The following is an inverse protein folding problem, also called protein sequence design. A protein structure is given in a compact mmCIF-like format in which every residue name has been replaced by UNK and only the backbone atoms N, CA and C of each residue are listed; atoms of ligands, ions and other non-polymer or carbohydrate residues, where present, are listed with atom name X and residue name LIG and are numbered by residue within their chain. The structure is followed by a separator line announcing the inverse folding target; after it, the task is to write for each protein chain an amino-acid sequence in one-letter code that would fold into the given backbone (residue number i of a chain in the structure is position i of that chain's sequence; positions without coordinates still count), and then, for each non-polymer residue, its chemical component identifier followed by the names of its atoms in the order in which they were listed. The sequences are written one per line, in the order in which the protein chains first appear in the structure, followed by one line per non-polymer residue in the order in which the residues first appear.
data_IF_342958788721
#
_entry.id   IF_342958788721
#
_cell.length_a   1.000
_cell.length_b   1.000
_cell.length_c   1.000
_cell.angle_alpha   90.00
_cell.angle_beta   90.00
_cell.angle_gamma   90.00
#
_symmetry.space_group_name_H-M   'P 1'
#
loop_
_entity.id
_entity.type
_entity.pdbx_description
1 polymer ?
#
# COMPACT_ATOMS: atom_id res chain seq x y z
N UNK A 1 0.53 7.64 16.96
CA UNK A 1 -0.41 8.35 16.75
C UNK A 1 -1.09 7.01 15.37
N UNK A 2 -0.68 6.01 14.81
CA UNK A 2 -1.25 5.36 13.98
C UNK A 2 -0.37 3.33 14.33
N UNK A 3 -1.85 3.10 14.40
CA UNK A 3 -1.48 1.05 14.13
C UNK A 3 -2.07 0.71 13.43
N UNK A 4 -1.27 -0.57 13.04
CA UNK A 4 -1.65 -0.92 11.31
C UNK A 4 -2.65 -0.37 9.91
N UNK A 5 -1.50 0.70 10.29
CA UNK A 5 -1.79 1.77 9.14
C UNK A 5 -3.39 2.23 9.26
N UNK A 6 -3.47 2.13 10.59
CA UNK A 6 -4.88 3.01 10.70
C UNK A 6 -4.92 4.23 11.91
N UNK A 7 -5.08 5.50 11.85
CA UNK A 7 -4.79 6.71 12.81
C UNK A 7 -5.78 6.34 13.77
N UNK A 8 -5.25 6.40 15.12
CA UNK A 8 -5.58 6.00 16.49
C UNK A 8 -5.35 7.10 17.32
N UNK A 9 -4.61 8.11 16.59
CA UNK A 9 -4.45 9.66 17.17
C UNK A 9 -4.39 10.49 16.37
N UNK A 10 -4.81 11.61 16.10
CA UNK A 10 -5.61 12.20 15.18
C UNK A 10 -4.25 13.46 15.62
N UNK A 11 -3.99 14.12 16.85
CA UNK A 11 -2.96 15.15 16.99
C UNK A 11 -1.34 14.28 17.02
N UNK A 12 -1.50 13.17 17.29
CA UNK A 12 0.01 12.44 17.41
C UNK A 12 0.25 11.98 16.26
N UNK A 13 -0.86 11.74 14.86
CA UNK A 13 -0.24 11.42 13.65
C UNK A 13 -0.39 13.09 13.17
N UNK A 14 -0.88 13.80 13.08
CA UNK A 14 -0.66 14.99 12.97
C UNK A 14 1.24 16.07 13.03
N UNK A 15 1.13 15.60 14.21
CA UNK A 15 2.33 16.22 15.00
C UNK A 15 3.58 15.08 14.17
N UNK A 16 3.47 14.12 13.89
CA UNK A 16 4.37 13.34 12.98
C UNK A 16 4.52 13.92 11.27
N UNK A 17 3.52 13.94 11.09
CA UNK A 17 3.38 14.31 9.92
C UNK A 17 4.61 15.92 9.50
N UNK A 18 3.75 16.79 10.63
CA UNK A 18 4.70 18.13 10.76
C UNK A 18 6.11 18.32 10.69
N UNK A 19 6.32 17.21 11.57
CA UNK A 19 7.82 16.83 11.86
C UNK A 19 8.83 16.28 10.61
N UNK A 20 7.80 15.77 9.82
CA UNK A 20 8.50 15.07 8.63
C UNK A 20 7.87 15.96 7.31
N UNK A 21 7.24 16.96 7.21
CA UNK A 21 7.29 18.04 5.99
C UNK A 21 8.71 19.00 6.10
N UNK A 22 8.36 18.84 7.56
CA UNK A 22 9.53 20.49 8.13
C UNK A 22 10.90 20.03 7.75
N UNK A 23 11.27 18.61 8.00
CA UNK A 23 12.50 17.96 7.41
C UNK A 23 12.54 17.77 6.03
N UNK A 24 11.71 17.45 5.47
CA UNK A 24 11.70 17.63 4.28
C UNK A 24 11.69 19.13 3.29
N UNK A 25 11.35 19.61 4.03
CA UNK A 25 11.72 20.66 3.54
C UNK A 25 12.97 21.47 3.71
N UNK A 26 13.55 21.76 4.90
CA UNK A 26 15.02 21.69 5.53
C UNK A 26 15.75 21.04 4.73
N UNK A 27 15.49 19.89 4.05
CA UNK A 27 16.39 19.00 3.41
C UNK A 27 16.43 19.14 1.76
N UNK A 28 15.52 20.01 1.11
CA UNK A 28 14.97 19.93 -0.31
C UNK A 28 15.14 21.26 -0.18
N UNK A 29 14.83 22.53 0.38
CA UNK A 29 14.99 24.06 0.20
C UNK A 29 13.94 24.30 -0.17
N UNK A 30 12.70 23.48 -0.68
CA UNK A 30 11.56 23.99 -1.51
C UNK A 30 10.23 23.95 -0.76
N UNK A 31 9.52 24.98 -0.14
CA UNK A 31 8.37 24.49 0.31
C UNK A 31 7.58 23.68 -0.52
N UNK A 32 6.80 23.12 0.86
CA UNK A 32 5.63 21.60 0.40
C UNK A 32 4.51 22.06 0.33
N UNK A 33 3.80 23.01 -0.73
CA UNK A 33 2.16 23.45 -0.28
C UNK A 33 1.18 22.36 -1.11
N UNK A 34 1.94 20.67 -1.36
CA UNK A 34 0.59 19.71 -1.74
C UNK A 34 1.70 18.22 -2.16
N UNK A 35 0.76 17.07 -1.71
CA UNK A 35 1.55 16.33 -1.65
C UNK A 35 0.66 15.36 -2.27
N UNK A 36 1.23 13.93 -3.12
CA UNK A 36 0.62 12.46 -3.07
C UNK A 36 0.79 11.72 -1.65
N UNK A 37 -0.44 10.95 -1.17
CA UNK A 37 -0.31 10.72 0.05
C UNK A 37 -0.97 9.08 0.09
N UNK A 38 0.83 8.18 0.51
CA UNK A 38 0.59 6.83 0.34
C UNK A 38 -0.44 6.18 1.70
N UNK A 39 -1.60 5.73 1.16
CA UNK A 39 -2.25 4.68 2.08
C UNK A 39 -2.04 3.36 2.15
N UNK A 40 -2.34 2.84 3.54
CA UNK A 40 -2.24 1.52 3.78
C UNK A 40 -2.82 1.05 5.11
N UNK A 41 -3.23 -0.31 5.08
CA UNK A 41 -4.26 -0.13 6.02
C UNK A 41 -5.09 -1.34 5.67
N UNK A 42 -6.02 -2.20 6.99
CA UNK A 42 -6.61 -3.69 6.64
C UNK A 42 -7.78 -3.02 6.53
N UNK A 43 -8.04 -1.71 6.54
CA UNK A 43 -9.11 -0.87 5.53
C UNK A 43 -9.22 -0.91 3.77
N UNK A 44 -8.24 -0.96 3.72
CA UNK A 44 -7.90 -1.29 1.98
C UNK A 44 -8.38 -2.46 1.61
N UNK A 45 -9.28 -2.53 0.76
CA UNK A 45 -9.65 -3.47 -0.40
C UNK A 45 -10.01 -3.77 -1.58
N UNK A 46 -9.57 -4.64 -2.54
CA UNK A 46 -9.52 -4.50 -3.74
C UNK A 46 -10.59 -5.69 -4.35
N UNK A 47 -11.42 -4.98 -5.75
CA UNK A 47 -12.38 -6.68 -6.39
C UNK A 47 -11.98 -5.91 -7.48
N UNK A 48 -11.72 -7.40 -8.63
CA UNK A 48 -12.29 -7.18 -10.05
C UNK A 48 -13.26 -7.08 -10.38
N UNK A 49 -13.64 -6.32 -11.40
CA UNK A 49 -14.60 -6.15 -11.80
C UNK A 49 -14.69 -6.05 -13.80
N UNK A 50 -15.90 -6.24 -14.16
CA UNK A 50 -16.08 -6.59 -15.75
C UNK A 50 -16.96 -5.29 -15.88
N UNK A 51 -16.83 -4.42 -16.96
CA UNK A 51 -17.66 -3.51 -17.55
C UNK A 51 -17.62 -3.68 -19.06
N UNK A 52 -19.05 -3.78 -19.39
CA UNK A 52 -19.10 -4.13 -20.94
C UNK A 52 -20.31 -2.77 -21.36
N UNK A 53 -19.99 -2.27 -22.67
CA UNK A 53 -20.81 -1.19 -23.53
C UNK A 53 -20.99 -1.58 -24.63
N UNK A 54 -22.07 -1.46 -25.77
CA UNK A 54 -21.99 -1.43 -27.32
C UNK A 54 -21.04 0.04 -27.71
N UNK A 55 -20.54 -0.51 -28.76
CA UNK A 55 -19.32 0.33 -29.32
C UNK A 55 -20.59 1.27 -30.58
N UNK A 56 -20.64 2.62 -30.41
CA UNK A 56 -21.54 3.48 -30.93
C UNK A 56 -21.61 3.28 -32.57
N UNK A 57 -20.48 3.76 -32.76
CA UNK A 57 -20.25 3.62 -34.63
C UNK A 57 -19.26 2.16 -35.40
N UNK A 58 -19.18 1.62 -35.03
CA UNK A 58 -18.76 0.23 -35.10
C UNK A 58 -16.90 0.39 -34.94
N UNK A 59 -16.58 1.13 -34.31
CA UNK A 59 -15.32 1.53 -34.04
C UNK A 59 -14.95 2.13 -32.63
N UNK A 60 -14.09 1.74 -32.01
CA UNK A 60 -13.40 2.04 -30.61
C UNK A 60 -13.34 3.10 -30.54
N UNK A 61 -13.60 3.89 -29.74
CA UNK A 61 -13.35 5.30 -28.91
C UNK A 61 -13.22 5.43 -27.70
N UNK A 62 -12.53 7.01 -27.49
CA UNK A 62 -12.66 6.75 -26.17
C UNK A 62 -13.74 7.60 -25.61
N UNK A 63 -14.44 7.68 -25.83
CA UNK A 63 -16.20 7.64 -25.46
C UNK A 63 -16.86 6.20 -24.94
N UNK A 64 -16.50 5.20 -25.97
CA UNK A 64 -16.91 3.91 -26.19
C UNK A 64 -16.21 3.57 -24.32
N UNK A 65 -14.95 3.40 -24.55
CA UNK A 65 -13.71 3.54 -23.15
C UNK A 65 -14.26 3.76 -21.61
N UNK A 66 -14.21 5.09 -21.85
CA UNK A 66 -14.97 5.75 -20.79
C UNK A 66 -15.93 5.23 -19.90
N UNK A 67 -17.44 4.57 -21.25
CA UNK A 67 -18.71 4.05 -20.73
C UNK A 67 -18.12 2.51 -20.06
N UNK A 68 -17.14 2.24 -20.73
CA UNK A 68 -17.02 0.91 -20.44
C UNK A 68 -16.68 0.56 -18.83
N UNK A 69 -15.60 1.78 -18.48
CA UNK A 69 -15.12 1.79 -17.61
C UNK A 69 -15.76 2.73 -15.81
N UNK A 70 -17.28 2.98 -16.57
CA UNK A 70 -18.08 3.40 -15.92
C UNK A 70 -18.80 2.29 -15.35
N UNK A 71 -19.47 1.37 -16.57
CA UNK A 71 -20.03 0.56 -16.16
C UNK A 71 -19.24 -0.65 -15.01
N UNK A 72 -18.07 -0.62 -15.49
CA UNK A 72 -17.22 -1.43 -14.18
C UNK A 72 -17.21 -1.17 -13.05
N UNK A 73 -17.64 0.35 -13.15
CA UNK A 73 -17.51 0.76 -11.34
C UNK A 73 -18.92 0.66 -10.74
N UNK A 74 -19.97 0.25 -11.58
CA UNK A 74 -21.09 0.49 -11.11
C UNK A 74 -21.22 -0.92 -10.20
N UNK A 75 -20.26 -1.58 -10.18
CA UNK A 75 -20.59 -2.44 -8.82
C UNK A 75 -20.90 -2.26 -7.59
N UNK A 76 -21.72 -2.89 -7.26
CA UNK A 76 -22.00 -2.66 -5.88
C UNK A 76 -20.80 -2.08 -4.55
N UNK A 77 -20.13 -0.84 -4.82
CA UNK A 77 -19.34 -0.17 -3.67
C UNK A 77 -20.08 0.22 -2.37
N UNK A 78 -19.76 -0.27 -1.29
CA UNK A 78 -20.65 0.02 -0.10
C UNK A 78 -20.26 1.69 0.32
N UNK A 79 -21.53 2.36 1.08
CA UNK A 79 -21.30 3.74 0.81
C UNK A 79 -20.33 4.39 1.53
N UNK A 80 -19.64 3.63 2.72
CA UNK A 80 -18.78 3.76 3.95
C UNK A 80 -17.38 3.44 3.08
N UNK A 81 -17.21 2.88 1.87
CA UNK A 81 -16.08 3.05 1.16
C UNK A 81 -15.95 4.49 0.12
N UNK A 82 -14.60 4.71 -0.21
CA UNK A 82 -13.86 5.46 -1.04
C UNK A 82 -12.86 4.85 -2.19
N UNK A 83 -13.45 4.91 -3.28
CA UNK A 83 -12.81 4.71 -4.21
C UNK A 83 -11.36 5.27 -5.04
N UNK A 84 -10.28 4.57 -4.30
CA UNK A 84 -8.77 4.97 -4.61
C UNK A 84 -8.55 5.04 -5.83
N UNK A 85 -8.48 3.41 -6.46
CA UNK A 85 -7.90 3.55 -7.82
C UNK A 85 -9.21 2.88 -8.91
N UNK A 86 -8.77 3.43 -9.89
CA UNK A 86 -9.76 1.79 -10.92
C UNK A 86 -8.58 1.84 -11.68
N UNK A 87 -7.56 0.58 -11.91
CA UNK A 87 -6.68 0.41 -12.95
C UNK A 87 -7.11 -0.75 -13.81
N UNK A 88 -7.59 -0.18 -15.29
CA UNK A 88 -7.17 -1.03 -16.32
C UNK A 88 -6.64 -1.90 -16.60
N UNK A 89 -7.28 -3.61 -16.86
CA UNK A 89 -6.13 -4.45 -16.95
C UNK A 89 -6.21 -5.32 -18.51
N UNK A 90 -7.17 -5.09 -19.17
CA UNK A 90 -7.33 -5.00 -20.89
C UNK A 90 -8.70 -4.71 -21.52
N UNK A 91 -8.86 -5.14 -22.50
CA UNK A 91 -9.76 -5.16 -23.13
C UNK A 91 -10.32 -6.26 -23.92
N UNK A 92 -11.60 -6.43 -24.43
CA UNK A 92 -12.16 -7.58 -24.80
C UNK A 92 -13.87 -7.00 -25.81
N UNK A 93 -12.56 -7.70 -27.44
CA UNK A 93 -14.10 -6.62 -28.28
C UNK A 93 -14.58 -8.24 -29.20
N UNK A 94 -15.99 -7.73 -29.00
CA UNK A 94 -16.54 -9.23 -29.53
C UNK A 94 -15.88 -10.68 -29.14
N UNK A 95 -15.56 -11.16 -27.92
CA UNK A 95 -15.35 -12.07 -27.57
C UNK A 95 -13.59 -12.66 -27.61
N UNK A 96 -13.08 -11.88 -28.31
CA UNK A 96 -11.21 -11.64 -28.64
C UNK A 96 -11.20 -10.62 -27.09
N UNK A 97 -10.36 -11.79 -25.79
CA UNK A 97 -9.34 -11.26 -25.33
C UNK A 97 -7.88 -10.56 -25.10
N UNK A 98 -7.33 -10.16 -24.28
CA UNK A 98 -5.81 -9.84 -24.75
C UNK A 98 -5.62 -8.17 -24.81
N UNK A 99 -7.39 -7.32 -25.56
CA UNK A 99 -6.61 -6.15 -25.78
C UNK A 99 -5.91 -5.55 -25.30
N UNK A 100 -4.76 -4.00 -25.50
CA UNK A 100 -4.04 -3.45 -24.74
C UNK A 100 -4.88 -2.18 -25.36
N UNK A 101 -4.84 -2.32 -26.62
CA UNK A 101 -4.74 -0.69 -27.42
C UNK A 101 -6.32 -0.70 -28.19
N UNK A 102 -7.64 -0.73 -27.61
CA UNK A 102 -8.80 -1.11 -28.32
C UNK A 102 -9.05 0.36 -29.06
N UNK A 103 -8.53 1.78 -29.11
CA UNK A 103 -8.92 2.54 -29.95
C UNK A 103 -8.84 2.29 -31.55
N UNK A 104 -9.52 2.30 -32.50
CA UNK A 104 -9.64 2.36 -33.69
C UNK A 104 -9.72 0.79 -34.12
N UNK A 105 -9.91 0.02 -33.37
CA UNK A 105 -10.37 -1.22 -33.46
C UNK A 105 -12.08 -1.33 -33.90
N UNK A 106 -12.64 -1.96 -35.06
CA UNK A 106 -13.83 -2.33 -35.52
C UNK A 106 -14.22 -3.75 -34.74
N UNK A 107 -15.61 -3.26 -33.93
CA UNK A 107 -16.50 -4.22 -33.32
C UNK A 107 -17.92 -4.00 -32.99
N UNK A 108 -18.45 -4.13 -32.25
CA UNK A 108 -19.90 -3.83 -32.02
C UNK A 108 -19.71 -4.26 -30.14
N UNK A 109 -19.35 -5.28 -29.68
CA UNK A 109 -19.51 -5.26 -28.30
C UNK A 109 -17.70 -4.56 -27.30
N UNK A 110 -17.80 -3.70 -26.75
CA UNK A 110 -16.53 -3.70 -25.87
C UNK A 110 -16.63 -3.56 -24.27
N UNK A 111 -15.71 -4.46 -23.98
CA UNK A 111 -15.68 -5.02 -22.57
C UNK A 111 -14.20 -4.59 -22.04
N UNK A 112 -14.34 -4.31 -20.94
CA UNK A 112 -13.47 -3.63 -19.60
C UNK A 112 -13.01 -4.48 -18.45
N UNK A 113 -11.78 -5.21 -18.59
CA UNK A 113 -11.38 -5.45 -16.93
C UNK A 113 -10.59 -4.75 -16.48
N UNK A 114 -10.98 -4.50 -14.96
CA UNK A 114 -10.29 -3.45 -13.74
C UNK A 114 -10.02 -4.22 -12.57
N UNK A 115 -9.06 -3.42 -12.28
CA UNK A 115 -9.11 -3.30 -10.62
C UNK A 115 -9.47 -2.88 -9.89
N UNK A 116 -10.23 -2.43 -9.25
CA UNK A 116 -10.87 -1.65 -8.20
C UNK A 116 -10.45 -1.61 -6.74
N UNK A 117 -9.24 -0.71 -6.42
CA UNK A 117 -9.24 -0.69 -4.84
C UNK A 117 -9.51 0.66 -4.01
N UNK A 118 -10.39 0.02 -3.18
CA UNK A 118 -11.22 0.79 -2.19
C UNK A 118 -10.93 0.79 -0.75
N UNK A 119 -11.04 1.83 -0.01
CA UNK A 119 -10.70 1.98 1.10
C UNK A 119 -12.05 2.85 2.30
N UNK A 120 -11.76 2.93 3.40
CA UNK A 120 -13.09 2.78 4.41
C UNK A 120 -12.64 4.55 4.26
N UNK A 121 -13.54 5.05 3.91
CA UNK A 121 -13.79 6.91 3.87
C UNK A 121 -13.80 7.72 5.04
N UNK A 122 -13.92 7.20 6.09
CA UNK A 122 -13.83 7.88 7.35
C UNK A 122 -12.07 7.65 7.82
N UNK A 123 -11.09 6.52 7.20
CA UNK A 123 -9.92 6.23 7.52
C UNK A 123 -9.04 7.44 6.60
N UNK A 124 -9.66 7.18 5.32
CA UNK A 124 -9.34 8.40 4.05
C UNK A 124 -9.13 9.80 4.74
N UNK A 125 -10.38 9.90 5.04
CA UNK A 125 -10.55 11.32 5.76
C UNK A 125 -10.39 11.91 7.14
N UNK A 126 -9.64 10.64 7.86
CA UNK A 126 -8.89 11.31 8.77
C UNK A 126 -7.70 11.39 8.59
N UNK A 127 -7.03 10.96 7.07
CA UNK A 127 -5.49 11.06 7.05
C UNK A 127 -5.40 12.29 6.19
N UNK A 128 -6.49 12.52 5.21
CA UNK A 128 -7.15 14.01 4.67
C UNK A 128 -6.61 15.16 5.48
N UNK A 129 -7.59 14.92 6.76
CA UNK A 129 -7.24 15.93 7.92
C UNK A 129 -6.05 16.29 8.66
N UNK A 130 -5.63 15.10 8.91
CA UNK A 130 -4.04 15.06 9.49
C UNK A 130 -2.70 15.83 8.61
N UNK A 131 -2.93 15.51 7.15
CA UNK A 131 -2.39 16.52 6.35
C UNK A 131 -2.92 17.47 6.31
N UNK A 132 -4.03 18.09 5.62
CA UNK A 132 -3.98 19.30 5.77
C UNK A 132 -4.08 20.37 6.61
N UNK A 133 -4.40 19.78 8.24
CA UNK A 133 -3.83 20.50 9.13
C UNK A 133 -2.17 20.79 9.43
N UNK A 134 -1.47 20.64 8.74
CA UNK A 134 -0.25 20.93 8.68
C UNK A 134 0.12 22.05 7.42
N UNK A 135 -0.90 22.43 7.00
CA UNK A 135 -1.07 23.67 5.25
C UNK A 135 -0.88 22.58 4.43
N UNK A 136 -0.38 21.48 4.17
CA UNK A 136 -0.06 20.99 2.52
C UNK A 136 -1.44 20.20 2.43
N UNK A 137 -1.75 20.44 1.09
CA UNK A 137 -3.04 20.18 0.34
C UNK A 137 -2.73 18.80 -0.03
N UNK A 138 -3.62 18.03 0.16
CA UNK A 138 -3.71 16.41 -0.63
C UNK A 138 -4.02 16.76 -2.20
N UNK A 139 -3.10 16.01 -3.22
CA UNK A 139 -3.22 15.82 -4.28
C UNK A 139 -4.13 14.72 -4.58
N UNK A 140 -3.90 13.20 -4.57
CA UNK A 140 -4.47 12.02 -4.18
C UNK A 140 -3.50 11.61 -3.21
N UNK A 141 -4.68 10.20 -3.03
CA UNK A 141 -3.87 8.97 -2.16
C UNK A 141 -3.45 7.51 -3.22
N UNK A 142 -2.54 7.17 -2.99
CA UNK A 142 -2.47 6.05 -3.62
C UNK A 142 -1.42 5.14 -2.64
N UNK A 143 -2.09 3.85 -3.30
CA UNK A 143 -2.10 2.56 -2.31
C UNK A 143 -0.57 2.37 -2.51
N UNK A 144 0.15 2.25 -1.14
CA UNK A 144 1.38 1.96 -0.73
C UNK A 144 2.52 0.99 -1.82
N UNK A 145 1.70 0.07 -2.16
CA UNK A 145 2.52 -1.03 -2.66
C UNK A 145 2.39 -1.11 -4.61
N UNK A 146 1.83 0.16 -4.90
CA UNK A 146 1.89 0.62 -6.06
C UNK A 146 2.52 1.37 -6.36
N UNK A 147 2.65 2.57 -5.57
CA UNK A 147 4.08 3.29 -5.29
C UNK A 147 5.70 2.72 -4.85
N UNK A 148 5.51 1.84 -4.37
CA UNK A 148 6.90 0.88 -4.23
C UNK A 148 7.76 0.32 -5.41
N UNK A 149 6.16 -0.62 -6.17
CA UNK A 149 6.38 -1.15 -7.62
C UNK A 149 6.90 -0.22 -8.72
N UNK A 150 6.54 1.36 -8.64
CA UNK A 150 7.53 2.20 -9.87
C UNK A 150 8.73 2.43 -9.43
N UNK A 151 9.51 2.40 -8.40
CA UNK A 151 10.64 2.71 -8.37
C UNK A 151 11.47 0.67 -7.90
N UNK A 152 11.14 0.04 -7.65
CA UNK A 152 11.67 -1.52 -7.41
C UNK A 152 11.33 -2.28 -8.75
N UNK A 153 10.17 -2.14 -9.74
CA UNK A 153 9.84 -3.11 -10.77
C UNK A 153 10.68 -2.40 -12.12
N UNK A 154 10.95 -3.21 -12.96
CA UNK A 154 11.48 -3.09 -14.29
C UNK A 154 10.82 -3.58 -15.28
N UNK A 155 9.78 -3.03 -16.22
CA UNK A 155 8.96 -3.17 -17.26
C UNK A 155 8.86 -4.82 -17.83
N UNK A 156 9.62 -5.53 -17.64
CA UNK A 156 9.87 -7.01 -18.07
C UNK A 156 9.78 -7.70 -17.16
N UNK A 157 9.77 -7.45 -15.38
CA UNK A 157 8.97 -7.89 -14.87
C UNK A 157 8.22 -8.07 -14.78
N UNK A 158 7.65 -6.79 -14.73
CA UNK A 158 5.65 -6.76 -14.89
C UNK A 158 5.06 -7.01 -16.09
N UNK A 159 5.71 -7.75 -16.93
CA UNK A 159 5.23 -8.47 -18.18
C UNK A 159 5.38 -9.90 -17.77
N UNK A 160 6.73 -10.19 -17.38
CA UNK A 160 6.65 -11.65 -16.80
C UNK A 160 5.84 -12.40 -15.93
N UNK A 161 5.20 -11.32 -14.42
CA UNK A 161 4.48 -11.40 -13.55
C UNK A 161 5.64 -11.68 -12.20
N UNK A 162 5.37 -10.66 -11.40
CA UNK A 162 6.37 -10.34 -10.34
C UNK A 162 4.81 -9.96 -9.40
N UNK A 163 5.77 -10.06 -7.92
CA UNK A 163 4.71 -9.11 -6.57
C UNK A 163 5.90 -8.68 -5.93
N UNK A 164 5.38 -7.64 -5.82
CA UNK A 164 5.83 -6.65 -4.75
C UNK A 164 5.36 -7.03 -3.49
N UNK A 165 6.49 -6.79 -2.33
CA UNK A 165 6.32 -7.35 -1.29
C UNK A 165 6.56 -5.81 -0.68
N UNK A 166 5.89 -4.83 0.30
CA UNK A 166 6.40 -4.12 0.98
C UNK A 166 5.97 -4.28 2.30
N UNK A 167 6.99 -4.48 2.96
CA UNK A 167 6.81 -5.16 4.36
C UNK A 167 7.76 -3.51 5.61
N UNK A 168 6.10 -3.15 6.13
CA UNK A 168 6.42 -1.80 7.03
C UNK A 168 6.43 -2.24 8.63
N UNK A 169 6.15 -1.18 9.08
CA UNK A 169 6.32 -1.49 10.45
C UNK A 169 5.07 -2.24 11.25
N UNK A 170 3.83 -2.10 10.82
CA UNK A 170 2.43 -2.59 10.85
C UNK A 170 1.99 -3.00 9.82
N UNK A 171 1.95 -2.83 9.13
CA UNK A 171 1.40 -3.75 7.51
C UNK A 171 2.65 -4.15 6.55
N UNK A 172 2.28 -5.32 5.74
CA UNK A 172 2.94 -6.40 4.88
C UNK A 172 1.97 -5.53 3.88
N UNK A 173 2.33 -4.85 2.29
CA UNK A 173 1.28 -4.37 1.79
C UNK A 173 2.04 -5.16 0.14
N UNK A 174 0.95 -6.13 -0.19
CA UNK A 174 1.25 -6.62 -1.54
C UNK A 174 0.43 -6.13 -2.93
N UNK A 175 1.40 -6.30 -4.00
CA UNK A 175 0.63 -5.96 -5.45
C UNK A 175 1.71 -6.95 -6.23
N UNK A 176 0.67 -7.79 -7.21
CA UNK A 176 0.84 -8.71 -8.03
C UNK A 176 0.16 -8.42 -9.14
N UNK A 177 1.55 -8.46 -10.34
CA UNK A 177 1.73 -7.50 -11.86
C UNK A 177 1.73 -9.08 -12.48
N UNK A 178 0.65 -8.78 -13.70
CA UNK A 178 0.88 -9.94 -14.87
C UNK A 178 0.80 -9.21 -16.17
N UNK A 179 1.52 -9.12 -16.99
CA UNK A 179 1.39 -8.96 -18.44
C UNK A 179 1.63 -7.18 -18.34
N UNK A 180 2.16 -6.97 -17.53
CA UNK A 180 2.52 -4.91 -17.18
C UNK A 180 1.12 -4.74 -16.20
N UNK A 181 0.28 -5.33 -16.00
CA UNK A 181 -0.98 -4.83 -15.29
C UNK A 181 -1.47 -5.25 -13.72
N UNK A 182 -1.78 -4.50 -13.15
CA UNK A 182 -2.16 -5.04 -11.83
C UNK A 182 -3.26 -6.06 -11.60
N UNK A 183 -2.97 -7.31 -11.44
CA UNK A 183 -3.73 -8.52 -11.24
C UNK A 183 -4.26 -8.49 -9.31
N UNK A 184 -3.77 -8.44 -8.34
CA UNK A 184 -4.09 -8.60 -7.25
C UNK A 184 -3.27 -7.40 -6.29
N UNK A 185 -4.28 -7.12 -5.54
CA UNK A 185 -3.56 -6.48 -4.57
C UNK A 185 -4.59 -6.70 -3.13
N UNK A 186 -3.31 -6.63 -1.69
CA UNK A 186 -3.46 -6.80 -0.18
C UNK A 186 -3.15 -6.18 0.62
N UNK A 187 -3.45 -5.76 1.19
CA UNK A 187 -2.73 -5.32 2.74
C UNK A 187 -2.69 -6.48 3.95
N UNK A 188 -1.98 -6.98 4.43
CA UNK A 188 -2.05 -8.07 5.70
C UNK A 188 -1.20 -6.95 6.55
N UNK A 189 -1.99 -7.25 7.76
CA UNK A 189 -2.05 -6.07 9.45
C UNK A 189 -0.67 -6.71 10.15
N UNK A 190 0.01 -7.12 9.61
CA UNK A 190 1.52 -7.94 9.99
C UNK A 190 2.44 -6.80 9.41
N UNK A 191 3.00 -6.47 10.48
CA UNK A 191 5.02 -6.05 10.31
C UNK A 191 5.69 -6.17 11.34
N UNK A 192 7.21 -5.33 11.07
CA UNK A 192 8.20 -5.43 11.98
C UNK A 192 7.66 -4.97 13.20
N UNK A 193 6.51 -4.30 14.09
CA UNK A 193 6.36 -3.99 15.04
C UNK A 193 5.39 -4.81 15.94
N UNK A 194 4.86 -6.08 15.18
CA UNK A 194 4.39 -7.11 15.70
C UNK A 194 5.85 -8.53 16.10
N UNK A 195 7.49 -8.12 15.44
CA UNK A 195 8.23 -8.70 15.82
C UNK A 195 9.09 -8.14 17.36
N UNK A 196 8.77 -7.28 17.20
CA UNK A 196 9.55 -5.71 18.17
C UNK A 196 8.64 -6.73 19.80
N UNK A 197 7.29 -6.49 19.63
CA UNK A 197 6.46 -6.59 20.58
C UNK A 197 6.42 -8.14 20.98
N UNK A 198 6.39 -9.07 20.15
CA UNK A 198 6.89 -10.62 20.60
C UNK A 198 8.11 -10.67 21.69
N UNK A 199 9.52 -9.59 20.73
CA UNK A 199 10.94 -9.50 21.62
C UNK A 199 10.29 -9.51 22.74
N UNK A 200 9.89 -8.08 22.94
CA UNK A 200 9.15 -7.14 24.46
C UNK A 200 8.85 -7.87 25.37
N UNK A 201 7.32 -8.96 25.05
CA UNK A 201 6.90 -9.62 25.98
C UNK A 201 7.64 -10.65 26.16
N UNK A 202 8.40 -11.57 25.45
CA UNK A 202 9.44 -12.37 25.71
C UNK A 202 10.51 -12.47 26.33
N UNK A 203 11.34 -11.06 26.57
CA UNK A 203 12.48 -10.69 27.30
C UNK A 203 11.97 -9.68 28.26
N UNK A 204 10.69 -9.29 28.40
CA UNK A 204 10.28 -8.22 29.51
C UNK A 204 10.67 -6.86 29.45
N UNK A 205 10.84 -6.49 27.72
CA UNK A 205 12.18 -5.56 27.57
C UNK A 205 10.90 -4.24 27.25
N UNK A 206 11.05 -3.21 27.71
CA UNK A 206 10.43 -1.80 26.79
C UNK A 206 10.38 -2.24 25.11
N UNK A 207 9.13 -1.37 24.46
CA UNK A 207 9.33 -1.38 23.61
C UNK A 207 10.37 -0.87 22.47
N UNK A 208 10.71 0.46 23.43
CA UNK A 208 11.81 0.79 22.19
C UNK A 208 12.92 -0.27 22.38
N UNK A 209 13.60 -0.87 23.72
CA UNK A 209 15.03 -1.82 23.93
C UNK A 209 14.39 -3.17 23.13
N UNK A 210 13.17 -3.54 22.75
CA UNK A 210 12.72 -4.36 22.32
C UNK A 210 13.19 -4.08 20.59
N UNK A 211 13.27 -3.31 20.28
CA UNK A 211 13.10 -2.05 19.04
C UNK A 211 14.58 -2.48 19.21
N UNK A 212 15.73 -1.94 19.87
CA UNK A 212 17.24 -1.37 19.54
C UNK A 212 17.52 -3.52 19.68
N UNK A 213 17.37 -4.29 20.23
CA UNK A 213 17.62 -5.44 20.18
C UNK A 213 17.37 -6.22 18.82
N UNK A 214 15.87 -6.27 17.98
CA UNK A 214 15.53 -6.65 17.04
C UNK A 214 16.75 -6.14 15.55
N UNK A 215 16.70 -4.96 15.97
CA UNK A 215 17.63 -4.18 15.14
C UNK A 215 18.89 -4.96 14.94
N UNK A 216 20.02 -4.77 16.22
CA UNK A 216 20.49 -5.29 16.40
C UNK A 216 21.11 -6.66 16.33
N UNK A 217 20.40 -7.30 16.40
CA UNK A 217 20.44 -9.13 16.84
C UNK A 217 19.10 -10.05 15.73
N UNK A 218 18.21 -9.15 15.46
CA UNK A 218 17.27 -10.05 14.53
C UNK A 218 17.74 -10.73 13.25
N UNK A 219 17.73 -11.40 12.85
CA UNK A 219 18.14 -12.81 11.55
C UNK A 219 16.89 -13.10 11.34
N UNK A 220 17.05 -13.43 9.65
CA UNK A 220 15.97 -14.21 9.30
C UNK A 220 16.56 -15.70 9.17
N UNK A 221 17.56 -16.09 9.17
CA UNK A 221 18.36 -17.09 8.77
C UNK A 221 19.23 -17.21 10.08
N UNK A 222 19.43 -18.98 10.69
CA UNK A 222 20.04 -19.11 12.01
C UNK A 222 21.56 -19.38 10.68
N UNK A 223 22.40 -18.99 11.54
CA UNK A 223 24.05 -19.24 11.04
C UNK A 223 24.68 -20.00 12.40
N UNK A 224 25.55 -20.67 11.84
CA UNK A 224 26.46 -21.53 12.78
C UNK A 224 27.15 -20.86 13.44
N UNK A 225 27.52 -19.56 13.17
CA UNK A 225 28.31 -18.51 14.27
C UNK A 225 27.45 -18.08 15.24
N UNK A 226 25.88 -17.88 14.94
CA UNK A 226 25.22 -16.98 16.17
C UNK A 226 24.99 -17.87 17.34
N UNK A 227 25.34 -19.35 17.18
CA UNK A 227 24.87 -19.91 18.27
C UNK A 227 25.83 -19.80 19.52
N UNK A 228 26.79 -19.14 19.65
CA UNK A 228 27.81 -18.71 20.22
C UNK A 228 27.94 -17.56 20.47
N UNK A 229 27.01 -16.44 20.59
CA UNK A 229 26.96 -15.08 20.06
C UNK A 229 26.01 -15.06 21.40
N UNK A 230 26.36 -14.23 22.47
CA UNK A 230 25.38 -13.18 23.62
C UNK A 230 25.77 -12.38 23.83
N UNK A 231 24.22 -11.95 24.01
CA UNK A 231 24.04 -10.36 24.14
C UNK A 231 23.25 -9.96 25.51
N UNK A 232 23.34 -8.64 26.07
CA UNK A 232 23.23 -8.58 27.37
C UNK A 232 21.74 -7.29 26.67
N UNK A 233 20.58 -8.32 27.64
CA UNK A 233 19.99 -6.76 28.35
C UNK A 233 19.27 -6.77 29.56
N UNK A 234 18.47 -5.96 29.54
CA UNK A 234 17.88 -5.34 31.17
C UNK A 234 16.61 -5.48 30.99
N UNK A 235 15.80 -6.58 31.45
CA UNK A 235 14.70 -6.71 31.74
C UNK A 235 13.52 -5.83 33.02
N UNK A 236 12.60 -5.52 32.61
CA UNK A 236 11.68 -5.01 33.58
C UNK A 236 11.98 -4.70 34.68
N UNK A 237 11.84 -4.14 35.95
CA UNK A 237 12.25 -3.89 37.26
C UNK A 237 13.28 -5.29 37.34
N UNK A 238 14.36 -5.16 36.57
CA UNK A 238 15.82 -6.17 37.44
C UNK A 238 16.91 -4.92 37.11
N UNK A 239 17.99 -5.05 38.24
CA UNK A 239 18.66 -4.20 38.28
C UNK A 239 19.73 -4.53 38.03
N UNK A 240 20.12 -5.97 37.29
CA UNK A 240 21.09 -6.87 36.52
C UNK A 240 20.87 -7.09 35.48
N UNK A 241 21.93 -7.19 34.11
CA UNK A 241 21.84 -7.20 32.87
C UNK A 241 21.89 -8.78 32.45
N UNK A 242 20.76 -9.57 32.14
CA UNK A 242 20.66 -11.27 31.86
C UNK A 242 21.04 -11.41 30.71
N UNK A 243 22.46 -12.16 30.64
CA UNK A 243 23.02 -12.93 29.14
C UNK A 243 21.92 -13.31 28.16
N UNK A 244 22.00 -13.56 27.12
CA UNK A 244 20.47 -14.07 26.08
C UNK A 244 21.83 -14.60 24.98
N UNK A 245 21.33 -16.18 25.11
CA UNK A 245 22.15 -16.49 23.80
C UNK A 245 21.26 -16.92 22.34
N UNK A 246 21.90 -16.54 21.38
CA UNK A 246 21.03 -16.72 20.14
C UNK A 246 20.65 -18.15 20.15
#
# INVERSE_FOLDING_TARGET
GMRKGMIVDLTKTTNAIAKSIEKAQRSSGYEITSALVSIAGSHVSSINSRGAVGITNGVVSQVDINRALEAAQVVAIPHDREVLHVIQRGFTIDGQDGINEPIGMHGYRLEVETHIITASAASVENIRKCVEATGVKVKAFVLNPLASAEVVLTEAERQLGVMVCDIGGGTTDLAVYINNNVWYTTVIPIGGDLITSDIAYGLRLSLPDAEKVKVAYGRAKESDTSAHEIFSIRPFGEEEATEIRY
#
